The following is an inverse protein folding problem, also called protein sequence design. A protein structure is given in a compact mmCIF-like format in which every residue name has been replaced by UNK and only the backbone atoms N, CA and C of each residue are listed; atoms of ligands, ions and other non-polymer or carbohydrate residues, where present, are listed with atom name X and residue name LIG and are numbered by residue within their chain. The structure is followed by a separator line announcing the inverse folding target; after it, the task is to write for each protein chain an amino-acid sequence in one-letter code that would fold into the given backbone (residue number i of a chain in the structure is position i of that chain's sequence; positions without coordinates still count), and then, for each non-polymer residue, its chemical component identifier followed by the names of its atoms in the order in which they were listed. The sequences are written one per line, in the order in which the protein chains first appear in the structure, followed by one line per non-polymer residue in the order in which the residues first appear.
data_IF_363078609566
#
_entry.id   IF_363078609566
#
_cell.length_a   1.000
_cell.length_b   1.000
_cell.length_c   1.000
_cell.angle_alpha   90.00
_cell.angle_beta   90.00
_cell.angle_gamma   90.00
#
_symmetry.space_group_name_H-M   'P 1'
#
loop_
_entity.id
_entity.type
_entity.pdbx_description
1 polymer ?
#
# COMPACT_ATOMS: atom_id res chain seq x y z
N UNK A 1 17.03 9.81 -53.04
CA UNK A 1 15.39 9.75 -52.76
C UNK A 1 15.53 8.30 -52.18
N UNK A 2 15.69 7.75 -50.33
CA UNK A 2 15.38 8.62 -49.76
C UNK A 2 15.96 7.54 -48.27
N UNK A 3 16.81 8.22 -47.67
CA UNK A 3 17.45 7.55 -46.51
C UNK A 3 16.61 7.81 -45.07
N UNK A 4 15.63 7.02 -45.30
CA UNK A 4 14.68 7.26 -43.93
C UNK A 4 13.95 5.86 -43.34
N UNK A 5 15.12 5.04 -42.67
CA UNK A 5 14.61 4.12 -42.34
C UNK A 5 15.15 3.57 -40.94
N UNK A 6 15.91 4.34 -40.19
CA UNK A 6 16.60 3.86 -38.75
C UNK A 6 15.39 4.59 -37.81
N UNK A 7 14.85 5.96 -38.24
CA UNK A 7 14.68 6.61 -37.40
C UNK A 7 13.09 6.53 -36.47
N UNK A 8 12.09 5.80 -37.19
CA UNK A 8 10.99 4.89 -36.54
C UNK A 8 11.18 4.12 -35.32
N UNK A 9 12.06 3.48 -35.20
CA UNK A 9 12.25 2.49 -34.22
C UNK A 9 12.56 2.97 -32.70
N UNK A 10 13.26 4.29 -32.69
CA UNK A 10 13.44 5.58 -31.47
C UNK A 10 11.97 6.18 -30.94
N UNK A 11 11.00 6.39 -31.98
CA UNK A 11 9.58 6.65 -31.27
C UNK A 11 8.50 5.83 -30.80
N UNK A 12 8.79 4.94 -30.72
CA UNK A 12 8.18 3.60 -30.09
C UNK A 12 8.28 2.85 -28.55
N UNK A 13 9.79 3.41 -28.14
CA UNK A 13 10.28 3.39 -26.31
C UNK A 13 9.75 4.37 -25.50
N UNK A 14 8.71 5.19 -26.11
CA UNK A 14 8.42 6.52 -24.73
C UNK A 14 6.91 6.39 -24.36
N UNK A 15 6.22 4.82 -24.90
CA UNK A 15 4.58 5.18 -24.53
C UNK A 15 4.46 4.06 -23.54
N UNK A 16 5.36 3.88 -21.97
CA UNK A 16 5.20 3.27 -20.99
C UNK A 16 5.46 3.75 -19.74
N UNK A 17 5.43 5.02 -19.79
CA UNK A 17 5.04 5.98 -18.65
C UNK A 17 4.54 5.93 -17.88
N UNK A 18 4.22 4.93 -16.68
CA UNK A 18 3.68 4.02 -15.70
C UNK A 18 3.44 5.16 -14.73
N UNK A 19 2.22 5.83 -14.62
CA UNK A 19 2.18 6.83 -13.52
C UNK A 19 2.62 6.06 -12.39
N UNK A 20 3.62 7.12 -10.90
CA UNK A 20 4.31 6.55 -10.31
C UNK A 20 3.47 7.91 -8.89
N UNK A 21 3.37 7.17 -7.79
CA UNK A 21 3.38 8.04 -6.57
C UNK A 21 4.00 7.77 -5.44
N UNK A 22 4.27 8.19 -4.27
CA UNK A 22 4.92 7.51 -2.67
C UNK A 22 3.95 7.65 -1.55
N UNK A 23 4.03 6.83 -0.73
CA UNK A 23 3.58 6.65 -0.05
C UNK A 23 4.48 7.19 1.13
N UNK A 24 3.92 7.56 2.04
CA UNK A 24 4.90 7.85 3.54
C UNK A 24 4.00 7.06 4.88
N UNK A 25 4.98 6.64 5.39
CA UNK A 25 5.09 5.62 6.70
C UNK A 25 5.87 6.15 7.73
N UNK A 26 5.21 6.13 8.59
CA UNK A 26 4.86 7.17 10.30
C UNK A 26 4.81 5.83 11.17
N UNK A 27 6.36 5.39 11.45
CA UNK A 27 5.90 4.68 12.44
C UNK A 27 5.42 5.10 13.67
N UNK A 28 4.43 4.67 14.36
CA UNK A 28 3.53 4.92 15.66
C UNK A 28 3.10 3.83 16.63
N UNK A 29 4.09 2.62 16.47
CA UNK A 29 3.94 2.04 17.56
C UNK A 29 4.72 0.89 16.87
N UNK A 30 5.41 -0.13 18.00
CA UNK A 30 6.67 -1.11 17.66
C UNK A 30 8.25 -0.50 17.95
N UNK A 31 9.21 -1.31 17.55
CA UNK A 31 10.61 -0.75 18.05
C UNK A 31 10.82 0.34 16.92
N UNK A 32 10.36 0.39 15.61
CA UNK A 32 10.81 1.50 14.76
C UNK A 32 9.87 3.12 15.20
N UNK A 33 8.93 2.99 16.40
CA UNK A 33 8.33 4.29 16.95
C UNK A 33 9.22 5.01 17.96
N UNK A 34 10.37 4.27 18.99
CA UNK A 34 11.18 4.01 19.55
C UNK A 34 12.61 5.01 19.36
N UNK A 35 12.89 4.87 17.94
CA UNK A 35 14.10 5.24 17.65
C UNK A 35 14.12 7.21 17.17
N UNK A 36 15.20 7.23 17.74
CA UNK A 36 15.06 8.62 17.53
C UNK A 36 16.90 9.30 16.34
N UNK A 37 16.59 9.84 15.57
CA UNK A 37 15.57 10.43 15.16
C UNK A 37 14.69 9.59 14.58
N UNK A 38 12.41 9.99 14.41
CA UNK A 38 11.98 8.83 13.69
C UNK A 38 12.50 8.56 12.39
N UNK A 39 12.18 7.17 12.12
CA UNK A 39 12.82 6.77 11.14
C UNK A 39 11.22 6.55 10.05
N UNK A 40 11.24 7.90 9.54
CA UNK A 40 9.78 7.84 8.07
C UNK A 40 10.28 7.20 7.22
N UNK A 41 9.58 6.28 6.63
CA UNK A 41 9.40 5.58 5.65
C UNK A 41 8.94 6.08 4.62
N UNK A 42 9.41 6.17 3.45
CA UNK A 42 8.87 6.08 1.66
C UNK A 42 9.06 4.70 0.83
N UNK A 43 7.74 4.85 0.77
CA UNK A 43 7.50 3.30 -0.48
C UNK A 43 7.01 4.47 -2.03
N UNK A 44 7.84 3.60 -2.74
CA UNK A 44 7.32 4.11 -4.44
C UNK A 44 5.81 3.36 -4.67
N UNK A 45 5.04 4.14 -5.37
CA UNK A 45 3.84 3.17 -6.16
C UNK A 45 3.77 3.72 -7.45
N UNK A 46 3.27 2.32 -7.99
CA UNK A 46 3.38 2.32 -9.56
C UNK A 46 1.71 2.25 -9.78
N UNK A 47 1.29 2.15 -10.97
CA UNK A 47 0.27 1.63 -11.99
C UNK A 47 -1.08 2.53 -10.58
N UNK A 48 -0.59 3.56 -10.69
CA UNK A 48 -1.72 4.51 -9.62
C UNK A 48 -3.15 5.18 -10.38
N UNK A 49 -3.02 4.74 -11.80
CA UNK A 49 -4.11 5.59 -12.60
C UNK A 49 -5.04 3.55 -12.55
N UNK A 50 -4.97 2.90 -12.99
CA UNK A 50 -5.17 1.22 -12.36
C UNK A 50 -5.77 1.25 -11.13
N UNK A 51 -6.33 -0.16 -10.99
CA UNK A 51 -6.98 -0.57 -10.02
C UNK A 51 -5.83 -1.47 -8.98
N UNK A 52 -4.07 -1.65 -9.55
CA UNK A 52 -3.67 -2.17 -8.91
C UNK A 52 -2.15 -2.11 -9.58
N UNK A 53 -0.68 -2.35 -8.66
CA UNK A 53 0.23 -2.04 -9.50
C UNK A 53 1.42 -2.46 -8.40
N UNK A 54 2.96 -1.82 -8.36
CA UNK A 54 3.65 -2.80 -7.60
C UNK A 54 4.04 -1.66 -6.05
N UNK A 55 4.60 -2.10 -5.37
CA UNK A 55 4.78 -1.20 -4.20
C UNK A 55 6.17 -1.72 -3.74
N UNK A 56 7.11 -0.84 -3.47
CA UNK A 56 8.72 -1.00 -3.26
C UNK A 56 9.07 0.10 -1.88
N UNK A 57 9.91 -0.39 -1.18
CA UNK A 57 10.65 0.24 -0.20
C UNK A 57 11.76 -0.33 0.34
N UNK A 58 12.79 1.12 1.02
CA UNK A 58 13.57 0.25 1.30
C UNK A 58 13.74 0.47 3.39
N UNK A 59 13.80 -0.48 4.34
CA UNK A 59 13.91 -0.06 5.61
C UNK A 59 14.93 0.09 6.12
N UNK A 60 15.07 0.87 7.37
CA UNK A 60 16.37 1.30 7.95
C UNK A 60 17.65 0.69 8.39
N UNK A 61 17.44 -0.78 8.22
CA UNK A 61 17.73 -1.73 8.26
C UNK A 61 18.58 -1.92 6.92
N UNK A 62 18.31 -1.19 5.46
CA UNK A 62 19.08 -1.54 4.38
C UNK A 62 17.74 -2.62 3.47
N UNK A 63 17.28 -3.09 4.36
CA UNK A 63 15.96 -4.71 3.96
C UNK A 63 15.58 -3.58 2.64
N UNK A 64 15.11 -4.44 1.33
CA UNK A 64 14.46 -3.86 0.24
C UNK A 64 13.13 -5.52 0.62
N UNK A 65 12.19 -4.24 0.36
CA UNK A 65 10.58 -4.82 0.50
C UNK A 65 10.14 -4.68 -0.78
N UNK A 66 9.31 -5.62 -1.52
CA UNK A 66 9.06 -5.25 -2.92
C UNK A 66 7.48 -5.95 -2.45
N UNK A 67 6.76 -5.27 -3.82
CA UNK A 67 5.23 -6.17 -3.27
C UNK A 67 4.30 -5.42 -4.64
N UNK A 68 2.78 -5.92 -4.33
CA UNK A 68 1.59 -5.67 -5.13
C UNK A 68 0.70 -4.70 -4.24
N UNK A 69 -0.04 -3.90 -4.45
CA UNK A 69 -1.09 -3.42 -4.08
C UNK A 69 -2.29 -3.59 -5.03
N UNK A 70 -3.71 -3.47 -4.54
CA UNK A 70 -4.80 -3.29 -5.51
C UNK A 70 -6.34 -2.85 -4.60
N UNK A 71 -6.30 -2.32 -5.59
CA UNK A 71 -8.01 -2.08 -4.83
C UNK A 71 -8.84 -2.82 -4.87
N UNK A 72 -9.69 -3.05 -3.34
CA UNK A 72 -10.30 -4.36 -3.06
C UNK A 72 -11.62 -3.95 -3.47
N UNK A 73 -12.50 -4.15 -4.40
CA UNK A 73 -14.08 -4.49 -4.90
C UNK A 73 -14.77 -4.86 -3.56
N UNK A 74 -15.83 -4.26 -2.95
CA UNK A 74 -16.51 -4.94 -1.76
C UNK A 74 -16.29 -6.32 -1.59
N UNK A 75 -16.15 -7.08 -1.21
CA UNK A 75 -16.31 -8.85 -1.27
C UNK A 75 -16.99 -9.12 -0.05
N UNK A 76 -17.76 -10.33 -0.16
CA UNK A 76 -18.41 -11.27 0.99
C UNK A 76 -17.85 -12.53 1.27
N UNK A 77 -16.21 -12.71 1.80
CA UNK A 77 -16.48 -14.15 1.85
C UNK A 77 -16.85 -14.88 2.66
N UNK A 78 -17.82 -15.80 2.75
CA UNK A 78 -18.27 -16.96 3.57
C UNK A 78 -17.34 -18.44 3.72
N UNK A 79 -17.13 -18.22 5.24
CA UNK A 79 -16.69 -19.59 5.73
C UNK A 79 -17.28 -20.36 6.29
N UNK A 80 -17.33 -21.32 5.76
CA UNK A 80 -18.34 -22.74 6.26
C UNK A 80 -18.15 -23.72 7.24
N UNK A 81 -17.46 -23.08 8.34
CA UNK A 81 -17.99 -24.18 9.64
C UNK A 81 -18.36 -23.61 10.81
N UNK A 82 -19.59 -24.06 10.62
CA UNK A 82 -19.93 -23.23 12.27
C UNK A 82 -19.64 -21.79 12.77
N UNK A 83 -20.85 -20.97 12.51
CA UNK A 83 -21.69 -20.06 12.86
C UNK A 83 -20.09 -19.55 13.75
N UNK A 84 -19.94 -18.80 12.80
CA UNK A 84 -19.33 -17.12 12.89
C UNK A 84 -19.52 -16.40 11.37
N UNK A 85 -20.19 -15.61 11.56
CA UNK A 85 -20.59 -13.96 10.83
C UNK A 85 -19.86 -13.74 11.01
N UNK A 86 -18.78 -13.61 11.20
CA UNK A 86 -17.43 -12.53 11.12
C UNK A 86 -17.45 -12.01 10.51
N UNK A 87 -17.35 -10.79 10.04
CA UNK A 87 -16.27 -10.30 8.50
C UNK A 87 -15.03 -10.47 8.75
N UNK A 88 -14.47 -11.46 8.17
CA UNK A 88 -12.86 -11.67 8.27
C UNK A 88 -12.36 -10.42 8.03
N UNK A 89 -12.18 -10.07 8.83
CA UNK A 89 -10.73 -8.68 9.18
C UNK A 89 -9.35 -9.19 9.03
N UNK A 90 -8.84 -8.68 8.38
CA UNK A 90 -7.29 -8.99 7.92
C UNK A 90 -6.73 -8.92 9.42
N UNK A 91 -7.34 -8.38 10.54
CA UNK A 91 -6.19 -8.08 11.87
C UNK A 91 -6.32 -7.17 11.67
N UNK A 92 -6.50 -5.77 10.87
CA UNK A 92 -6.54 -4.65 10.36
C UNK A 92 -6.89 -4.02 11.09
N UNK A 93 -8.13 -4.06 11.59
CA UNK A 93 -8.89 -3.52 12.69
C UNK A 93 -8.20 -2.79 13.51
N UNK A 94 -7.26 -3.50 14.57
CA UNK A 94 -6.93 -3.13 15.31
C UNK A 94 -5.65 -2.26 14.91
N UNK A 95 -5.12 -2.34 14.06
CA UNK A 95 -4.14 -1.34 13.58
C UNK A 95 -4.55 0.21 13.18
N UNK A 96 -5.72 0.04 12.52
CA UNK A 96 -6.63 0.91 12.41
C UNK A 96 -6.92 1.79 14.18
N UNK A 97 -7.72 1.25 14.35
CA UNK A 97 -7.72 1.75 16.49
C UNK A 97 -6.14 2.00 16.95
N UNK A 98 -4.99 1.35 16.93
CA UNK A 98 -3.97 2.25 17.27
C UNK A 98 -3.34 3.53 16.57
N UNK A 99 -3.65 3.63 15.43
CA UNK A 99 -3.52 4.64 14.74
C UNK A 99 -4.49 6.09 14.73
N UNK A 100 -5.61 5.39 14.81
CA UNK A 100 -6.40 6.81 15.18
C UNK A 100 -6.96 6.68 16.31
N UNK A 101 -7.30 5.81 17.52
CA UNK A 101 -7.94 5.59 18.13
C UNK A 101 -9.16 4.79 18.38
N UNK A 102 -9.61 4.33 19.33
CA UNK A 102 -11.18 3.31 19.36
C UNK A 102 -12.34 4.09 19.02
N UNK A 103 -12.75 5.28 18.43
CA UNK A 103 -13.48 5.78 18.30
C UNK A 103 -13.47 6.33 16.64
N UNK A 104 -12.74 5.66 15.86
CA UNK A 104 -12.44 6.02 14.32
C UNK A 104 -13.11 4.59 14.17
N UNK A 105 -14.30 5.56 12.86
CA UNK A 105 -14.96 4.19 12.19
C UNK A 105 -14.33 4.37 10.64
N UNK A 106 -14.28 3.36 10.24
CA UNK A 106 -13.87 3.29 8.72
C UNK A 106 -15.09 2.66 7.48
N UNK A 107 -15.45 3.69 6.93
CA UNK A 107 -16.94 3.29 6.40
C UNK A 107 -16.73 3.67 4.68
N UNK A 108 -17.14 2.46 3.79
CA UNK A 108 -16.39 2.93 2.57
C UNK A 108 -17.52 3.54 1.87
N UNK A 109 -17.84 4.65 1.84
CA UNK A 109 -18.72 5.70 1.25
C UNK A 109 -18.60 5.88 -0.51
N UNK A 110 -18.95 6.55 -1.58
CA UNK A 110 -19.32 6.70 -2.72
C UNK A 110 -18.10 7.56 -3.01
N UNK A 111 -17.73 7.04 -3.76
CA UNK A 111 -16.19 8.12 -4.04
C UNK A 111 -14.30 7.82 -3.42
N UNK A 112 -14.83 6.24 -2.39
CA UNK A 112 -13.87 6.25 -1.61
C UNK A 112 -13.35 4.86 -2.20
N UNK A 113 -11.87 4.49 -2.70
CA UNK A 113 -11.92 3.18 -2.81
C UNK A 113 -10.39 2.84 -2.12
N UNK A 114 -11.08 1.29 -1.25
CA UNK A 114 -10.55 0.23 -0.18
C UNK A 114 -9.38 -0.21 -1.02
N UNK A 115 -8.20 0.07 -0.67
CA UNK A 115 -7.00 -1.08 -1.13
C UNK A 115 -6.68 -1.65 0.02
N UNK A 116 -5.63 -2.73 -0.77
CA UNK A 116 -4.67 -3.40 0.21
C UNK A 116 -3.33 -3.85 -0.56
N UNK A 117 -2.11 -3.55 0.46
CA UNK A 117 -0.96 -4.01 -0.05
C UNK A 117 -0.26 -4.95 0.86
N UNK A 118 0.69 -5.67 0.14
CA UNK A 118 1.36 -6.67 0.74
C UNK A 118 2.93 -6.58 0.19
N UNK A 119 3.90 -6.27 0.83
CA UNK A 119 5.43 -6.59 0.83
C UNK A 119 6.32 -7.56 1.50
N UNK A 120 6.71 -8.15 0.98
CA UNK A 120 8.24 -8.86 1.20
C UNK A 120 9.77 -8.61 1.17
N UNK A 121 10.54 -8.32 2.29
CA UNK A 121 11.47 -8.10 2.48
C UNK A 121 12.64 -9.04 1.96
N UNK A 122 13.66 -8.96 1.41
CA UNK A 122 15.06 -9.63 1.15
C UNK A 122 15.69 -10.67 2.09
N UNK A 123 14.95 -10.29 3.53
CA UNK A 123 15.37 -10.72 4.61
C UNK A 123 14.24 -11.14 5.38
N UNK A 124 12.81 -11.30 4.74
CA UNK A 124 11.87 -11.85 5.27
C UNK A 124 10.82 -11.05 6.37
N UNK A 125 11.11 -10.16 5.86
CA UNK A 125 9.81 -8.86 6.89
C UNK A 125 8.87 -8.73 5.67
N UNK A 126 7.40 -8.66 6.51
CA UNK A 126 6.19 -8.56 6.06
C UNK A 126 5.48 -7.70 6.20
N UNK A 127 4.93 -6.71 5.25
CA UNK A 127 4.90 -5.52 5.63
C UNK A 127 3.52 -5.50 4.71
N UNK A 128 1.64 -5.60 5.69
CA UNK A 128 0.62 -5.47 4.90
C UNK A 128 0.40 -3.87 5.70
N UNK A 129 -0.52 -3.61 4.31
CA UNK A 129 -1.09 -2.50 4.38
C UNK A 129 -2.41 -2.44 3.92
N UNK A 130 -3.23 -1.24 4.33
CA UNK A 130 -4.80 -1.09 4.10
C UNK A 130 -5.02 0.37 3.92
N UNK A 131 -5.69 0.84 2.84
CA UNK A 131 -5.69 1.84 2.62
C UNK A 131 -6.78 2.28 1.92
N UNK A 132 -6.98 3.55 1.93
CA UNK A 132 -8.89 4.30 1.55
C UNK A 132 -8.14 5.67 0.29
N UNK A 133 -8.36 5.75 -0.90
CA UNK A 133 -7.95 6.57 -1.56
C UNK A 133 -9.50 7.59 -1.96
N UNK A 134 -9.59 8.73 -2.31
CA UNK A 134 -10.62 9.71 -2.98
C UNK A 134 -10.50 8.93 -4.67
N UNK A 135 -11.65 8.52 -5.40
CA UNK A 135 -11.76 8.13 -6.59
C UNK A 135 -10.81 9.25 -7.97
N UNK A 136 -10.34 8.26 -8.72
CA UNK A 136 -9.79 9.16 -9.58
C UNK A 136 -8.30 9.77 -8.52
N UNK A 137 -7.96 9.83 -7.67
CA UNK A 137 -6.82 10.43 -6.81
C UNK A 137 -5.65 9.70 -6.25
N UNK A 138 -4.62 9.52 -6.57
CA UNK A 138 -3.75 9.00 -5.25
C UNK A 138 -3.80 9.26 -3.75
N UNK A 139 -4.27 10.22 -3.73
CA UNK A 139 -4.38 10.78 -2.16
C UNK A 139 -4.97 10.23 -1.52
N UNK A 140 -4.09 10.20 0.07
CA UNK A 140 -5.62 8.70 1.05
C UNK A 140 -4.78 8.66 1.84
N UNK A 141 -5.10 7.81 2.93
CA UNK A 141 -4.84 7.41 4.47
C UNK A 141 -4.69 5.48 4.13
N UNK A 142 -4.10 5.66 5.07
CA UNK A 142 -3.95 4.20 5.26
C UNK A 142 -2.87 3.45 6.99
N UNK A 143 -3.35 2.22 7.02
CA UNK A 143 -2.28 1.83 8.28
C UNK A 143 -1.63 0.72 7.15
N UNK A 144 -0.49 0.45 8.31
CA UNK A 144 0.48 -0.98 7.99
C UNK A 144 0.87 -1.38 9.41
N UNK A 145 1.63 -2.66 9.03
CA UNK A 145 1.77 -3.53 10.24
C UNK A 145 2.96 -4.19 9.63
N UNK A 146 4.04 -5.12 10.16
CA UNK A 146 4.79 -5.77 10.02
C UNK A 146 5.15 -6.71 10.71
N UNK A 147 5.58 -7.67 10.72
CA UNK A 147 5.64 -9.09 11.42
C UNK A 147 6.79 -8.80 12.27
N UNK A 148 7.87 -7.52 12.09
CA UNK A 148 8.45 -7.18 13.63
C UNK A 148 7.72 -6.54 14.79
N UNK A 149 6.55 -6.54 14.57
CA UNK A 149 5.97 -5.57 15.59
C UNK A 149 5.46 -3.91 15.33
N UNK A 150 6.20 -3.55 13.98
CA UNK A 150 5.83 -2.03 13.94
C UNK A 150 4.43 -2.00 13.62
N UNK A 151 3.84 -0.89 13.36
CA UNK A 151 2.70 -0.36 13.16
C UNK A 151 2.76 1.16 12.61
N UNK A 152 2.54 1.25 11.15
CA UNK A 152 2.75 2.93 10.38
C UNK A 152 1.41 3.35 10.34
N UNK A 153 1.17 4.82 10.18
CA UNK A 153 0.33 5.83 9.88
C UNK A 153 0.60 5.59 8.43
N UNK A 154 0.11 5.50 7.30
CA UNK A 154 0.50 5.98 6.15
C UNK A 154 -0.49 6.76 5.16
N UNK A 155 0.19 7.59 4.33
CA UNK A 155 -0.13 8.69 3.90
C UNK A 155 -0.10 8.56 2.29
N UNK A 156 -0.49 9.27 1.45
CA UNK A 156 -0.45 8.95 0.28
C UNK A 156 -1.12 10.17 -0.46
#
# INVERSE_FOLDING_TARGET
MKLFKPIAIAILAAQLAACTTTATLYPVDGPLSKQQPLPVLTANVDGIMGNTGGISMTLPDGEKCTGKWSSIAPMSVGFSTASASGTATNGMASVWTTVYGSGLSVRNLPGVNKGEAMLVGDRGTVIQVEFYTGSGTANGTGVAKDNKGNIYKVLF
#
